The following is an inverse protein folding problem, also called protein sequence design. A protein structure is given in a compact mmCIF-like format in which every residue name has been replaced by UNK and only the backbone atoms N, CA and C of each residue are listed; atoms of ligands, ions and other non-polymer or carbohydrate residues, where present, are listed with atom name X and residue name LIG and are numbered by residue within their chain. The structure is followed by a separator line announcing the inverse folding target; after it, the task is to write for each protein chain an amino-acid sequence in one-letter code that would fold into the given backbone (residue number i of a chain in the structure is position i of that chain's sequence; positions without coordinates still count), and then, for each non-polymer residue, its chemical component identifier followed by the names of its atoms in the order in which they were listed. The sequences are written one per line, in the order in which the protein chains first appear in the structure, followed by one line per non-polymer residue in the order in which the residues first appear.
data_IF_625188429011
#
_entry.id   IF_625188429011
#
_cell.length_a   1.000
_cell.length_b   1.000
_cell.length_c   1.000
_cell.angle_alpha   90.00
_cell.angle_beta   90.00
_cell.angle_gamma   90.00
#
_symmetry.space_group_name_H-M   'P 1'
#
loop_
_entity.id
_entity.type
_entity.pdbx_description
1 polymer ?
#
# COMPACT_ATOMS: atom_id res chain seq x y z
N UNK A 1 5.35 -1.41 -15.22
CA UNK A 1 4.42 -0.77 -15.52
C UNK A 1 3.91 0.38 -15.32
N UNK A 2 4.31 1.44 -14.17
CA UNK A 2 4.50 2.99 -13.88
C UNK A 2 5.70 3.47 -14.56
N UNK A 3 7.31 2.89 -14.59
CA UNK A 3 8.33 3.42 -15.20
C UNK A 3 8.27 3.11 -17.03
N UNK A 4 7.27 1.86 -17.47
CA UNK A 4 6.78 2.67 -19.00
C UNK A 4 6.86 3.88 -19.66
N UNK A 5 5.94 3.93 -18.72
CA UNK A 5 5.43 5.77 -19.43
C UNK A 5 3.64 5.42 -19.85
N UNK A 6 3.35 4.36 -19.79
CA UNK A 6 2.08 4.19 -20.83
C UNK A 6 1.04 5.01 -19.50
N UNK A 7 0.85 5.60 -18.25
CA UNK A 7 -0.27 6.39 -18.32
C UNK A 7 0.50 7.62 -18.37
N UNK A 8 1.48 8.03 -19.15
CA UNK A 8 2.48 9.68 -18.81
C UNK A 8 2.95 9.68 -17.28
N UNK A 9 2.78 10.87 -17.01
CA UNK A 9 3.69 11.35 -15.58
C UNK A 9 2.77 11.03 -15.14
N UNK A 10 3.26 10.47 -13.79
CA UNK A 10 2.43 10.25 -12.21
C UNK A 10 2.04 11.22 -11.60
N UNK A 11 1.17 11.85 -11.58
CA UNK A 11 0.67 13.13 -10.36
C UNK A 11 0.13 12.42 -9.02
N UNK A 12 -0.91 11.45 -9.00
CA UNK A 12 -1.07 11.12 -7.93
C UNK A 12 -1.83 9.93 -7.80
N UNK A 13 -2.12 9.35 -6.25
CA UNK A 13 -2.85 7.87 -6.40
C UNK A 13 -3.67 7.88 -4.95
N UNK A 14 -4.58 7.18 -5.68
CA UNK A 14 -5.65 6.46 -4.30
C UNK A 14 -4.74 5.45 -3.59
N UNK A 15 -4.95 5.20 -2.35
CA UNK A 15 -5.58 3.38 -1.99
C UNK A 15 -5.91 3.20 -0.24
N UNK A 16 -6.59 2.01 -0.24
CA UNK A 16 -7.58 1.30 0.72
C UNK A 16 -7.03 0.59 1.16
N UNK A 17 -7.18 0.40 2.47
CA UNK A 17 -7.35 -1.21 2.60
C UNK A 17 -7.89 -1.53 4.28
N UNK A 18 -9.05 -1.92 4.54
CA UNK A 18 -10.04 -2.40 5.34
C UNK A 18 -10.80 -3.75 5.62
N UNK A 19 -10.50 -3.92 7.14
CA UNK A 19 -10.61 -5.65 7.48
C UNK A 19 -11.33 -5.24 8.77
N UNK A 20 -12.74 -5.90 8.47
CA UNK A 20 -13.65 -6.41 10.01
C UNK A 20 -13.53 -7.27 10.93
N UNK A 21 -12.18 -6.64 11.39
CA UNK A 21 -11.11 -7.35 12.51
C UNK A 21 -11.45 -7.09 14.14
N UNK A 22 -12.30 -6.31 14.64
CA UNK A 22 -11.96 -5.80 16.01
C UNK A 22 -12.62 -7.26 16.66
N UNK A 23 -13.01 -7.94 16.52
CA UNK A 23 -13.11 -9.57 17.24
C UNK A 23 -11.29 -9.55 17.65
N UNK A 24 -10.23 -9.58 17.27
CA UNK A 24 -9.09 -9.67 17.36
C UNK A 24 -8.78 -8.75 18.84
N UNK A 25 -8.34 -9.54 19.55
CA UNK A 25 -8.04 -8.85 20.99
C UNK A 25 -6.98 -7.78 21.01
N UNK A 26 -5.58 -8.41 20.43
CA UNK A 26 -4.48 -7.58 19.62
C UNK A 26 -4.73 -5.95 19.13
N UNK A 27 -6.10 -6.13 18.05
CA UNK A 27 -6.36 -5.26 17.63
C UNK A 27 -6.80 -3.46 18.31
N UNK A 28 -7.77 -4.54 19.63
CA UNK A 28 -8.24 -2.86 20.61
C UNK A 28 -7.44 -3.11 21.56
N UNK A 29 -6.13 -2.80 21.38
CA UNK A 29 -5.02 -2.83 22.69
C UNK A 29 -3.71 -2.14 22.37
N UNK A 30 -3.70 -0.94 22.36
CA UNK A 30 -2.57 0.08 22.35
C UNK A 30 -1.48 -0.93 22.87
N UNK A 31 -1.33 -1.50 24.05
CA UNK A 31 -0.23 -1.87 24.76
C UNK A 31 0.34 -2.96 23.76
N UNK A 32 -0.49 -3.87 22.56
CA UNK A 32 0.19 -4.83 22.10
C UNK A 32 0.08 -4.05 20.34
N UNK A 33 0.41 -2.68 20.41
CA UNK A 33 0.39 -2.12 18.96
C UNK A 33 -0.73 -2.36 18.27
N UNK A 34 -2.22 -1.97 18.66
CA UNK A 34 -2.92 -2.23 17.87
C UNK A 34 -2.95 -1.30 17.17
N UNK A 35 -4.53 -1.13 16.03
CA UNK A 35 -5.44 0.18 15.71
C UNK A 35 -5.22 -0.29 13.96
N UNK A 36 -5.55 0.59 13.36
CA UNK A 36 -5.87 0.74 11.58
C UNK A 36 -4.36 0.93 11.34
N UNK A 37 -3.39 1.76 11.75
CA UNK A 37 -2.46 2.31 11.32
C UNK A 37 -1.38 1.41 10.92
N UNK A 38 -0.99 0.63 12.57
CA UNK A 38 -0.14 -0.11 12.41
C UNK A 38 -0.43 -1.61 11.90
N UNK A 39 -2.08 -2.17 11.68
CA UNK A 39 -2.16 -3.29 11.21
C UNK A 39 -2.70 -3.43 9.85
N UNK A 40 -3.04 -2.49 9.47
CA UNK A 40 -3.59 -2.45 7.68
C UNK A 40 -2.89 -1.23 6.98
N UNK A 41 -2.84 0.08 7.94
CA UNK A 41 -2.13 1.03 7.10
C UNK A 41 -0.94 1.41 6.91
N UNK A 42 -0.47 0.40 7.48
CA UNK A 42 1.09 0.71 6.80
C UNK A 42 1.61 0.28 4.82
N UNK A 43 0.21 -0.46 4.94
CA UNK A 43 0.28 -1.24 3.20
C UNK A 43 -0.07 0.03 2.52
N UNK A 44 -1.28 0.39 2.89
CA UNK A 44 -1.48 1.55 1.61
C UNK A 44 -0.05 2.86 1.47
N UNK A 45 0.45 2.83 2.83
CA UNK A 45 1.71 3.76 2.73
C UNK A 45 2.58 3.43 1.86
N UNK A 46 3.20 1.67 2.16
CA UNK A 46 4.38 1.41 1.20
C UNK A 46 3.65 1.27 -0.20
N UNK A 47 2.51 0.99 -0.34
CA UNK A 47 1.98 1.44 -1.99
C UNK A 47 2.07 2.41 -2.40
N UNK A 48 2.21 3.58 -1.76
CA UNK A 48 2.17 5.06 -1.78
C UNK A 48 4.06 5.36 -2.14
N UNK A 49 4.27 5.23 -1.52
CA UNK A 49 5.84 4.98 -1.56
C UNK A 49 6.66 4.39 -2.74
N UNK A 50 6.25 2.94 -2.75
CA UNK A 50 6.59 2.26 -3.52
C UNK A 50 6.07 2.91 -5.05
N UNK A 51 5.80 3.95 -5.43
CA UNK A 51 4.91 4.07 -6.75
C UNK A 51 5.30 5.39 -6.73
N UNK A 52 5.46 6.76 -5.91
CA UNK A 52 5.51 8.25 -5.80
C UNK A 52 6.91 8.56 -5.18
N UNK A 53 7.95 7.35 -4.89
CA UNK A 53 9.40 7.51 -4.29
C UNK A 53 9.20 8.05 -2.89
N UNK A 54 10.63 8.18 -2.42
CA UNK A 54 10.97 8.31 -0.54
C UNK A 54 10.78 9.91 -0.57
N UNK A 55 10.81 10.85 -1.26
CA UNK A 55 11.00 12.38 -1.07
C UNK A 55 9.77 13.08 -0.36
N UNK A 56 9.11 12.22 0.64
CA UNK A 56 8.04 13.24 1.50
C UNK A 56 8.26 14.11 1.79
N UNK A 57 6.99 15.25 1.48
CA UNK A 57 7.40 16.65 1.70
C UNK A 57 6.54 16.82 3.49
N UNK A 58 5.41 16.02 3.11
CA UNK A 58 4.44 16.49 4.32
C UNK A 58 3.22 15.46 4.81
N UNK A 59 3.11 14.90 5.61
CA UNK A 59 2.00 13.93 5.80
C UNK A 59 0.96 14.57 7.00
N UNK A 60 -0.27 14.20 6.43
CA UNK A 60 -1.80 15.31 6.92
C UNK A 60 -2.52 14.15 6.99
N UNK A 61 -3.36 13.90 8.44
CA UNK A 61 -4.09 12.89 8.58
C UNK A 61 -5.03 13.10 9.84
N UNK A 62 -5.94 12.36 9.34
CA UNK A 62 -7.18 12.24 10.56
C UNK A 62 -7.63 10.85 10.79
N UNK A 63 -7.99 10.56 12.44
CA UNK A 63 -8.53 9.47 12.56
C UNK A 63 -9.61 9.27 13.93
N UNK A 64 -10.45 8.18 13.61
CA UNK A 64 -11.61 7.97 14.90
C UNK A 64 -10.80 7.40 15.63
N UNK A 65 -10.87 7.41 16.58
CA UNK A 65 -10.15 6.46 17.91
C UNK A 65 -11.71 5.87 18.62
N UNK A 66 -11.22 4.48 19.19
CA UNK A 66 -12.13 3.92 19.91
C UNK A 66 -10.96 2.72 21.35
N UNK A 67 -11.40 3.30 22.24
CA UNK A 67 -10.28 2.45 23.42
C UNK A 67 -9.05 2.36 23.52
N UNK A 68 -8.50 3.87 22.94
CA UNK A 68 -7.42 4.23 22.97
C UNK A 68 -6.48 3.47 21.58
N UNK A 69 -6.94 3.20 20.56
CA UNK A 69 -6.57 2.73 19.29
C UNK A 69 -7.56 3.57 18.21
N UNK A 70 -7.06 4.00 16.70
CA UNK A 70 -7.22 4.13 15.72
C UNK A 70 -8.21 3.11 15.02
N UNK A 71 -9.55 3.52 14.89
CA UNK A 71 -10.05 2.20 14.05
C UNK A 71 -10.64 2.73 12.86
N UNK A 72 -10.22 3.74 12.31
CA UNK A 72 -10.62 4.17 10.61
C UNK A 72 -9.73 5.68 10.37
N UNK A 73 -8.60 5.73 9.86
CA UNK A 73 -8.01 6.74 9.14
C UNK A 73 -7.59 6.96 7.72
N UNK A 74 -8.15 8.30 7.73
CA UNK A 74 -7.47 8.74 6.43
C UNK A 74 -6.31 9.66 6.24
N UNK A 75 -5.42 9.41 5.48
CA UNK A 75 -3.77 9.86 5.72
C UNK A 75 -3.51 10.93 3.92
N UNK A 76 -3.03 12.01 3.99
CA UNK A 76 -3.00 12.72 2.75
C UNK A 76 -1.04 12.75 2.64
N UNK A 77 -0.80 12.27 1.59
CA UNK A 77 0.71 12.35 1.85
C UNK A 77 1.05 13.39 0.45
N UNK A 78 2.27 14.43 0.60
CA UNK A 78 2.47 15.44 -0.20
C UNK A 78 3.91 14.87 -0.49
N UNK A 79 4.28 14.36 -1.71
CA UNK A 79 6.09 13.94 -2.58
C UNK A 79 6.75 15.22 -2.88
N UNK A 80 7.41 15.13 -2.95
CA UNK A 80 8.37 15.83 -4.19
C UNK A 80 7.89 15.43 -6.01
N UNK A 81 8.39 17.09 -6.50
CA UNK A 81 7.75 16.70 -7.96
C UNK A 81 6.01 17.32 -8.05
N UNK A 82 5.67 17.79 -6.75
CA UNK A 82 3.93 17.86 -6.89
C UNK A 82 3.16 16.39 -6.96
N UNK A 83 3.47 15.72 -6.22
CA UNK A 83 2.55 14.12 -6.58
C UNK A 83 2.31 13.90 -5.04
N UNK A 84 0.92 13.30 -4.87
CA UNK A 84 0.21 13.23 -3.85
C UNK A 84 -0.63 11.86 -3.72
N UNK A 85 -0.41 11.66 -2.42
CA UNK A 85 -1.30 10.51 -2.03
C UNK A 85 -2.79 10.55 -1.19
N UNK A 86 -3.87 9.77 -1.33
CA UNK A 86 -5.13 10.22 -0.37
C UNK A 86 -5.01 8.44 0.11
N UNK A 87 -4.77 8.11 1.17
CA UNK A 87 -5.10 6.67 1.72
C UNK A 87 -6.47 6.49 2.95
N UNK A 88 -6.67 5.53 2.56
CA UNK A 88 -7.46 5.08 4.18
C UNK A 88 -7.15 3.44 4.44
N UNK A 89 -7.29 3.48 5.45
CA UNK A 89 -7.20 1.89 6.29
C UNK A 89 -8.72 2.16 7.72
N UNK A 90 -8.79 0.95 7.75
CA UNK A 90 -9.82 0.63 8.57
C UNK A 90 -9.51 -0.74 9.18
N UNK A 91 -10.72 -0.89 10.58
CA UNK A 91 -10.35 -2.45 11.29
C UNK A 91 -11.84 -2.60 11.53
N UNK A 92 -12.69 -1.69 10.99
CA UNK A 92 -14.15 -2.11 11.16
C UNK A 92 -15.42 -2.21 10.19
N UNK A 93 -14.44 -1.71 8.63
CA UNK A 93 -15.03 -1.87 7.81
C UNK A 93 -14.43 -2.76 7.32
N UNK A 94 -14.63 -2.79 5.53
CA UNK A 94 -14.98 -3.99 4.31
C UNK A 94 -14.62 -2.80 3.37
N UNK A 95 -13.07 -2.54 2.69
CA UNK A 95 -12.80 -1.85 1.93
C UNK A 95 -12.97 -2.35 0.30
N UNK A 96 -13.14 -2.14 -0.70
CA UNK A 96 -12.83 -2.79 -2.04
C UNK A 96 -11.08 -3.00 -2.39
N UNK A 97 -10.46 -2.48 -1.41
CA UNK A 97 -8.87 -2.52 -1.18
C UNK A 97 -7.92 -2.43 -2.36
N UNK A 98 -8.94 -1.30 -3.11
CA UNK A 98 -8.30 -0.79 -4.05
C UNK A 98 -7.12 -0.05 -4.18
N UNK A 99 -6.20 0.16 -5.28
CA UNK A 99 -4.90 1.17 -5.43
C UNK A 99 -5.28 1.61 -6.89
N UNK A 100 -5.50 2.73 -7.14
CA UNK A 100 -5.56 3.68 -8.30
C UNK A 100 -4.45 4.96 -8.64
N UNK A 101 -3.29 4.61 -9.78
CA UNK A 101 -2.60 5.55 -9.98
C UNK A 101 -2.59 6.20 -11.09
N UNK A 102 -2.82 7.39 -11.00
CA UNK A 102 -3.46 8.85 -12.13
C UNK A 102 -2.05 8.98 -12.32
N UNK A 103 -1.74 9.42 -14.10
CA UNK A 103 -0.91 9.86 -14.89
C UNK A 103 -1.70 10.92 -15.66
N UNK A 104 -0.87 11.50 -16.72
CA UNK A 104 -1.25 12.70 -17.56
C UNK A 104 -2.24 11.81 -18.86
N UNK A 105 -1.93 10.86 -18.71
CA UNK A 105 -2.61 10.06 -20.34
C UNK A 105 -3.41 8.74 -20.01
N UNK A 106 -3.71 8.59 -18.29
CA UNK A 106 -4.19 7.66 -18.00
C UNK A 106 -4.01 7.02 -16.44
N UNK A 107 -4.79 5.77 -16.43
CA UNK A 107 -4.72 5.78 -14.90
C UNK A 107 -4.30 3.98 -14.89
N UNK A 108 -3.60 3.04 -13.57
CA UNK A 108 -3.75 2.24 -13.74
C UNK A 108 -4.54 1.86 -11.84
N UNK A 109 -5.12 0.78 -12.15
CA UNK A 109 -5.95 0.39 -10.86
C UNK A 109 -5.40 -1.14 -10.87
N UNK A 110 -5.01 -1.01 -9.09
CA UNK A 110 -4.32 -2.28 -8.88
C UNK A 110 -5.53 -3.44 -7.66
N UNK A 111 -6.09 -3.63 -8.43
CA UNK A 111 -6.85 -5.36 -6.91
C UNK A 111 -6.09 -5.50 -6.16
N UNK A 112 -6.60 -5.11 -4.55
CA UNK A 112 -6.35 -5.94 -3.91
C UNK A 112 -4.53 -5.35 -3.43
N UNK A 113 -4.24 -4.16 -2.90
CA UNK A 113 -3.26 -3.72 -2.81
C UNK A 113 -2.07 -4.84 -2.12
N UNK A 114 -2.80 -5.27 -0.55
CA UNK A 114 -1.68 -6.13 0.09
C UNK A 114 -1.95 -7.82 -0.67
N UNK A 115 -2.76 -8.06 -1.90
CA UNK A 115 -2.22 -9.15 -2.60
C UNK A 115 -3.03 -9.04 -4.10
N UNK A 116 -1.86 -8.53 -5.24
CA UNK A 116 -2.60 -8.11 -6.32
C UNK A 116 -3.15 -9.38 -7.34
N UNK A 117 -4.55 -9.21 -7.22
CA UNK A 117 -4.97 -10.13 -8.22
C UNK A 117 -4.94 -9.70 -9.59
N UNK A 118 -5.41 -8.53 -10.07
CA UNK A 118 -5.37 -8.04 -11.10
C UNK A 118 -4.84 -6.68 -10.97
N UNK A 119 -3.74 -6.36 -12.17
CA UNK A 119 -3.44 -4.70 -12.59
C UNK A 119 -4.05 -4.58 -13.86
N UNK A 120 -5.02 -3.35 -13.89
CA UNK A 120 -5.76 -2.82 -15.33
C UNK A 120 -5.00 -1.74 -15.21
N UNK A 121 -4.98 -1.48 -16.84
CA UNK A 121 -4.26 0.16 -17.68
C UNK A 121 -5.43 0.61 -18.27
N UNK A 122 -5.37 1.92 -18.12
CA UNK A 122 -6.94 2.56 -18.39
C UNK A 122 -6.01 3.73 -19.43
N UNK A 123 -6.72 4.06 -20.50
CA UNK A 123 -6.36 5.10 -21.15
C UNK A 123 -7.00 6.80 -20.93
N UNK A 124 -6.81 7.61 -21.53
CA UNK A 124 -8.08 8.54 -21.21
C UNK A 124 -9.33 8.67 -21.40
N UNK A 125 -9.61 7.71 -22.05
CA UNK A 125 -10.98 7.48 -22.61
C UNK A 125 -11.42 6.69 -21.91
N UNK A 126 -11.37 6.36 -20.47
CA UNK A 126 -11.55 5.53 -19.46
C UNK A 126 -11.97 3.88 -19.95
N UNK A 127 -10.86 3.74 -21.36
CA UNK A 127 -10.81 2.16 -21.82
C UNK A 127 -9.27 1.66 -21.56
N UNK A 128 -9.84 0.45 -20.95
CA UNK A 128 -8.43 -0.64 -20.73
C UNK A 128 -8.16 -1.43 -21.90
N UNK A 129 -6.73 -0.72 -21.97
CA UNK A 129 -5.65 -1.25 -22.49
C UNK A 129 -5.09 -2.44 -22.45
N UNK A 130 -4.68 -2.82 -21.24
CA UNK A 130 -3.78 -3.63 -20.71
C UNK A 130 -4.41 -4.26 -19.70
N UNK A 131 -4.51 -5.59 -19.59
CA UNK A 131 -4.44 -6.14 -17.92
C UNK A 131 -3.24 -6.87 -17.88
N UNK A 132 -2.76 -6.80 -16.59
CA UNK A 132 -2.15 -7.76 -15.60
C UNK A 132 -2.38 -8.93 -14.94
N UNK A 133 -2.22 -10.27 -14.26
CA UNK A 133 -2.29 -11.04 -13.92
C UNK A 133 -1.23 -11.54 -13.08
N UNK A 134 -1.29 -11.81 -11.60
CA UNK A 134 -0.09 -12.49 -11.01
C UNK A 134 0.17 -14.18 -11.93
N UNK A 135 1.24 -14.35 -11.36
CA UNK A 135 1.52 -15.77 -11.54
C UNK A 135 0.30 -17.00 -10.14
N UNK A 136 0.01 -17.84 -10.88
CA UNK A 136 -0.95 -18.62 -10.17
C UNK A 136 -0.32 -18.90 -8.72
N UNK A 137 -0.75 -18.44 -8.06
CA UNK A 137 -0.33 -18.21 -6.20
C UNK A 137 -1.33 -19.13 -4.83
N UNK A 138 -1.21 -19.83 -3.39
CA UNK A 138 -1.82 -20.43 -3.00
C UNK A 138 -2.50 -18.97 -2.28
N UNK A 139 -1.81 -18.11 -1.45
CA UNK A 139 -2.06 -17.60 -0.38
C UNK A 139 -1.29 -16.33 -0.91
N UNK A 140 -0.09 -16.21 -1.54
CA UNK A 140 0.64 -14.83 -2.11
C UNK A 140 1.99 -14.83 -0.99
N UNK A 141 1.64 -15.48 0.14
CA UNK A 141 2.93 -15.61 1.36
C UNK A 141 3.94 -16.60 0.37
N UNK A 142 3.36 -17.15 -0.37
CA UNK A 142 4.96 -17.81 -0.92
C UNK A 142 6.08 -16.95 -1.35
N UNK A 143 5.58 -16.03 -2.19
CA UNK A 143 6.36 -15.04 -2.41
C UNK A 143 7.55 -14.26 -1.32
N UNK A 144 6.64 -14.21 -0.16
CA UNK A 144 7.57 -13.45 1.06
C UNK A 144 8.46 -14.77 1.54
N UNK A 145 8.30 -15.79 1.58
CA UNK A 145 8.88 -16.98 1.52
C UNK A 145 9.85 -17.28 0.43
N UNK A 146 10.08 -17.31 -0.62
CA UNK A 146 11.19 -17.32 -1.51
C UNK A 146 12.06 -16.34 -1.44
N UNK A 147 11.62 -15.27 -1.43
CA UNK A 147 12.81 -14.21 -1.04
C UNK A 147 13.11 -14.14 0.10
N UNK A 148 12.82 -14.42 1.18
CA UNK A 148 13.77 -15.03 2.50
C UNK A 148 14.41 -16.10 2.37
N UNK A 149 13.84 -17.25 1.83
CA UNK A 149 15.09 -18.26 1.55
C UNK A 149 15.98 -17.88 0.12
N UNK A 150 16.10 -17.10 -0.74
CA UNK A 150 16.75 -16.91 -1.63
C UNK A 150 17.87 -16.06 -0.54
N UNK A 151 17.70 -14.77 0.12
CA UNK A 151 18.49 -13.74 1.08
C UNK A 151 19.43 -15.15 2.22
N UNK A 152 18.70 -16.00 1.99
CA UNK A 152 19.76 -16.66 2.99
C UNK A 152 20.25 -17.63 2.64
N UNK A 153 20.28 -18.40 1.22
CA UNK A 153 21.49 -18.78 0.72
C UNK A 153 22.49 -17.94 0.02
N UNK A 154 22.26 -16.92 0.02
CA UNK A 154 22.90 -15.82 -0.16
C UNK A 154 23.80 -14.63 0.83
N UNK A 155 23.74 -15.82 1.95
CA UNK A 155 24.04 -15.38 3.25
C UNK A 155 23.67 -14.08 3.44
N UNK A 156 22.70 -13.13 3.01
CA UNK A 156 22.36 -11.86 3.46
C UNK A 156 21.27 -12.19 4.71
N UNK A 157 21.72 -11.01 5.61
CA UNK A 157 21.01 -10.89 6.70
C UNK A 157 19.24 -9.96 6.36
N UNK A 158 18.73 -9.56 5.57
CA UNK A 158 17.84 -8.91 4.46
C UNK A 158 17.69 -9.19 3.45
N UNK A 159 16.28 -9.27 2.96
CA UNK A 159 15.39 -9.36 2.13
C UNK A 159 15.37 -8.09 0.72
N UNK A 160 16.12 -8.01 -0.41
CA UNK A 160 16.14 -6.91 -0.89
C UNK A 160 14.69 -6.05 -1.37
N UNK A 161 14.10 -6.89 -1.68
CA UNK A 161 12.32 -6.48 -1.79
C UNK A 161 11.34 -5.80 -0.58
N UNK A 162 12.22 -5.77 0.60
CA UNK A 162 11.99 -5.18 1.86
C UNK A 162 13.07 -5.33 2.53
N UNK A 163 14.18 -3.97 2.26
CA UNK A 163 15.11 -3.88 3.14
C UNK A 163 14.58 -3.53 4.65
N UNK A 164 15.62 -3.22 5.83
CA UNK A 164 15.41 -2.62 7.55
C UNK A 164 15.44 -1.16 7.14
N UNK A 165 15.79 -0.79 6.08
CA UNK A 165 16.17 0.66 6.31
C UNK A 165 14.54 1.28 5.79
N UNK A 166 13.96 0.49 5.01
CA UNK A 166 12.96 0.81 4.50
C UNK A 166 11.88 0.60 5.49
N UNK A 167 12.00 -0.28 6.22
CA UNK A 167 11.07 -0.75 7.07
C UNK A 167 10.70 0.60 8.32
N UNK A 168 12.25 1.03 8.57
CA UNK A 168 12.68 2.29 9.38
C UNK A 168 12.22 3.30 8.98
N UNK A 169 12.10 3.81 7.79
CA UNK A 169 11.58 5.25 6.87
C UNK A 169 9.77 4.61 7.05
N UNK A 170 9.43 3.70 6.77
CA UNK A 170 7.79 3.65 6.80
C UNK A 170 7.28 4.24 7.95
N UNK A 171 7.96 3.62 9.18
CA UNK A 171 7.65 3.70 10.87
C UNK A 171 8.05 4.92 11.42
N UNK A 172 8.82 5.96 10.45
CA UNK A 172 9.07 7.09 10.80
C UNK A 172 8.13 8.22 10.14
N UNK A 173 7.19 7.71 9.26
CA UNK A 173 6.37 8.38 8.48
C UNK A 173 4.93 8.70 9.56
#
# INVERSE_FOLDING_TARGET
IVESGVIGEVTSLTANLSYAVTEKERIRKPELAGGALLDVGVYPINFASMVLGENLKDVQSSAIFEGGVDILETIIMNFEGNKMATLQSGVREISDRMGSIFGTKGYIQVQNINNPEKIAVFNQNHEETASYFPPKQITGYEYEVRACKKALEEGKIECPEMPHAETVRIMGI
#
